data_IF_379117940295
#
_entry.id   IF_379117940295
#
_cell.length_a   1.000
_cell.length_b   1.000
_cell.length_c   1.000
_cell.angle_alpha   90.00
_cell.angle_beta   90.00
_cell.angle_gamma   90.00
#
_symmetry.space_group_name_H-M   'P 1'
#
loop_
_entity.id
_entity.type
_entity.pdbx_description
1 polymer ?
#
# COMPACT_ATOMS: atom_id res chain seq x y z
N UNK A 1 10.20 -7.98 -30.53
CA UNK A 1 9.87 -8.30 -29.20
C UNK A 1 8.92 -8.21 -28.71
N UNK A 2 8.11 -7.82 -28.01
CA UNK A 2 7.06 -7.74 -27.27
C UNK A 2 8.00 -7.74 -25.77
N UNK A 3 7.72 -6.60 -24.97
CA UNK A 3 8.39 -6.55 -23.90
C UNK A 3 7.49 -7.29 -22.47
N UNK A 4 7.70 -8.63 -22.57
CA UNK A 4 6.87 -9.25 -21.15
C UNK A 4 6.71 -8.83 -20.02
N UNK A 5 7.91 -8.30 -19.46
CA UNK A 5 8.01 -7.17 -18.35
C UNK A 5 6.86 -6.33 -17.96
N UNK A 6 6.60 -5.41 -19.08
CA UNK A 6 5.70 -4.52 -18.94
C UNK A 6 4.23 -5.08 -18.51
N UNK A 7 4.36 -5.83 -19.68
CA UNK A 7 2.87 -6.72 -19.85
C UNK A 7 2.48 -7.54 -18.95
N UNK A 8 3.13 -8.16 -18.55
CA UNK A 8 2.95 -8.85 -16.80
C UNK A 8 2.82 -8.48 -15.56
N UNK A 9 3.96 -7.01 -15.50
CA UNK A 9 3.67 -5.98 -14.43
C UNK A 9 2.32 -4.96 -14.40
N UNK A 10 1.92 -5.17 -15.49
CA UNK A 10 0.33 -4.38 -15.86
C UNK A 10 -0.82 -5.13 -15.48
N UNK A 11 -0.63 -6.04 -16.16
CA UNK A 11 -1.90 -7.29 -15.64
C UNK A 11 -1.71 -7.47 -14.35
N UNK A 12 -0.80 -7.82 -13.24
CA UNK A 12 -0.82 -8.15 -12.31
C UNK A 12 -0.64 -7.13 -11.40
N UNK A 13 -0.62 -5.44 -11.49
CA UNK A 13 -0.60 -4.19 -10.83
C UNK A 13 -2.48 -4.17 -11.09
N UNK A 14 -2.67 -4.02 -12.24
CA UNK A 14 -4.03 -4.07 -11.84
C UNK A 14 -4.73 -4.97 -11.48
N UNK A 15 -4.69 -5.93 -11.62
CA UNK A 15 -5.26 -7.49 -10.26
C UNK A 15 -5.25 -6.74 -8.97
N UNK A 16 -3.86 -6.68 -8.70
CA UNK A 16 -3.62 -6.49 -7.50
C UNK A 16 -4.27 -5.21 -6.69
N UNK A 17 -4.56 -3.89 -8.02
CA UNK A 17 -5.03 -2.82 -7.25
C UNK A 17 -6.48 -3.25 -6.81
N UNK A 18 -6.74 -3.86 -8.22
CA UNK A 18 -9.02 -3.75 -7.60
C UNK A 18 -8.71 -4.60 -6.48
N UNK A 19 -8.23 -5.91 -6.56
CA UNK A 19 -8.09 -6.46 -4.92
C UNK A 19 -7.89 -5.79 -3.59
N UNK A 20 -6.93 -4.86 -3.96
CA UNK A 20 -6.61 -3.86 -2.59
C UNK A 20 -7.70 -3.52 -2.62
N UNK A 21 -8.57 -2.43 -3.62
CA UNK A 21 -9.21 -1.74 -3.58
C UNK A 21 -10.31 -2.55 -2.83
N UNK A 22 -11.01 -3.74 -3.31
CA UNK A 22 -11.81 -4.37 -2.54
C UNK A 22 -11.66 -4.79 -1.51
N UNK A 23 -10.50 -5.13 -0.67
CA UNK A 23 -10.21 -5.31 0.57
C UNK A 23 -10.41 -4.10 1.52
N UNK A 24 -10.29 -3.15 0.99
CA UNK A 24 -10.02 -1.82 1.49
C UNK A 24 -11.78 -1.79 2.14
N UNK A 25 -12.53 -1.70 1.21
CA UNK A 25 -13.76 -1.34 1.04
C UNK A 25 -14.31 -2.47 1.90
N UNK A 26 -14.06 -3.80 2.07
CA UNK A 26 -14.46 -4.78 3.09
C UNK A 26 -14.11 -4.78 4.50
N UNK A 27 -12.82 -4.27 4.81
CA UNK A 27 -12.47 -3.59 5.89
C UNK A 27 -13.26 -2.57 6.47
N UNK A 28 -13.61 -1.60 5.58
CA UNK A 28 -14.21 -0.23 6.27
C UNK A 28 -15.81 -0.66 6.63
N UNK A 29 -16.53 -1.59 6.50
CA UNK A 29 -17.78 -2.43 6.72
C UNK A 29 -18.12 -3.35 7.49
N UNK A 30 -16.67 -4.02 7.92
CA UNK A 30 -16.04 -4.54 9.22
C UNK A 30 -15.95 -3.97 9.91
N UNK A 31 -15.90 -2.55 10.31
CA UNK A 31 -16.00 -1.49 10.89
C UNK A 31 -14.53 -1.05 11.60
N UNK A 32 -13.49 -1.55 10.53
CA UNK A 32 -12.12 -1.22 10.91
C UNK A 32 -11.31 -0.38 9.66
N UNK A 33 -11.57 0.98 10.07
CA UNK A 33 -11.23 2.56 9.25
C UNK A 33 -9.75 1.94 8.50
N UNK A 34 -9.58 1.73 6.68
CA UNK A 34 -7.91 0.97 6.54
C UNK A 34 -7.24 1.75 6.62
N UNK A 35 -7.34 3.23 6.97
CA UNK A 35 -6.33 4.47 6.70
C UNK A 35 -5.84 4.27 8.25
N UNK A 36 -6.18 3.36 9.61
CA UNK A 36 -6.18 3.37 10.41
C UNK A 36 -5.20 2.39 11.08
N UNK A 37 -4.42 1.46 10.24
CA UNK A 37 -4.10 -0.26 10.26
C UNK A 37 -2.99 0.10 10.12
N UNK A 38 -1.69 -0.32 11.25
CA UNK A 38 -0.49 0.08 11.31
C UNK A 38 0.17 -0.32 10.16
N UNK A 39 0.99 0.63 9.73
CA UNK A 39 2.07 -0.30 8.71
C UNK A 39 2.73 -1.66 8.53
N UNK A 40 3.02 -2.19 9.68
CA UNK A 40 3.70 -3.41 10.12
C UNK A 40 2.70 -3.86 9.55
N UNK A 41 1.33 -3.89 9.54
CA UNK A 41 0.01 -5.21 9.72
C UNK A 41 -0.97 -4.83 8.58
N UNK A 42 -0.36 -3.73 7.58
CA UNK A 42 -0.84 -3.76 6.35
C UNK A 42 -1.36 -4.67 5.40
N UNK A 43 -2.94 -4.51 5.29
CA UNK A 43 -2.75 -5.67 4.06
C UNK A 43 -2.09 -5.77 2.56
N UNK A 44 -2.02 -4.83 2.16
CA UNK A 44 -0.95 -4.45 1.40
C UNK A 44 0.21 -4.80 0.84
N UNK A 45 1.47 -5.23 2.56
CA UNK A 45 2.48 -6.17 2.30
C UNK A 45 1.52 -7.59 1.74
N UNK A 46 1.05 -8.58 2.15
CA UNK A 46 0.50 -9.47 1.50
C UNK A 46 0.15 -9.68 -0.37
N UNK A 47 -0.42 -8.38 -0.63
CA UNK A 47 -0.95 -8.26 -1.84
C UNK A 47 0.04 -8.05 -2.81
N UNK A 48 1.26 -7.13 -2.60
CA UNK A 48 2.17 -6.44 -3.13
C UNK A 48 2.86 -7.93 -3.31
N UNK A 49 3.42 -8.81 -1.89
CA UNK A 49 4.17 -9.81 -1.49
C UNK A 49 3.75 -10.72 -2.99
N UNK A 50 2.78 -11.10 -2.63
CA UNK A 50 2.11 -12.71 -3.89
C UNK A 50 2.19 -11.64 -5.24
N UNK A 51 1.44 -10.83 -5.89
CA UNK A 51 1.50 -10.30 -6.87
C UNK A 51 3.26 -10.23 -7.64
N UNK A 52 3.58 -9.18 -7.31
CA UNK A 52 4.92 -9.39 -7.29
C UNK A 52 6.08 -10.70 -7.32
N UNK A 53 5.50 -11.61 -6.88
CA UNK A 53 6.37 -13.16 -6.46
C UNK A 53 5.86 -13.72 -7.78
N UNK A 54 4.68 -13.43 -8.21
CA UNK A 54 3.94 -14.61 -9.29
C UNK A 54 4.42 -13.84 -10.64
N UNK A 55 3.85 -12.11 -10.48
CA UNK A 55 4.83 -11.74 -11.73
C UNK A 55 5.85 -12.22 -11.77
N UNK A 56 7.14 -12.00 -11.67
CA UNK A 56 8.45 -12.22 -11.52
C UNK A 56 9.48 -13.66 -11.33
N UNK A 57 8.16 -14.55 -10.83
CA UNK A 57 8.64 -15.69 -11.15
C UNK A 57 7.96 -16.18 -12.37
N UNK A 58 6.72 -15.71 -12.84
CA UNK A 58 6.21 -15.83 -14.42
C UNK A 58 7.35 -15.58 -15.52
N UNK A 59 7.86 -13.91 -15.64
CA UNK A 59 8.55 -13.75 -16.10
C UNK A 59 9.79 -14.72 -16.04
N UNK A 60 10.55 -14.89 -15.33
CA UNK A 60 11.48 -15.55 -14.70
C UNK A 60 11.38 -17.19 -16.09
N UNK A 61 10.62 -17.86 -15.44
CA UNK A 61 10.37 -19.03 -15.42
C UNK A 61 10.09 -19.49 -16.91
N UNK A 62 8.99 -18.63 -17.23
CA UNK A 62 7.99 -18.52 -19.01
C UNK A 62 8.79 -18.01 -20.15
N UNK A 63 9.59 -16.83 -19.45
CA UNK A 63 9.88 -15.67 -20.91
C UNK A 63 11.27 -15.26 -20.21
N UNK A 64 12.28 -16.00 -19.79
CA UNK A 64 13.21 -15.46 -19.54
C UNK A 64 14.37 -16.73 -19.42
N UNK A 65 14.37 -17.76 -19.35
CA UNK A 65 15.01 -19.08 -19.28
C UNK A 65 15.46 -19.15 -18.40
N UNK A 66 14.53 -19.34 -16.90
CA UNK A 66 14.88 -19.17 -15.42
C UNK A 66 16.00 -17.94 -15.10
N UNK A 67 16.28 -17.25 -15.69
CA UNK A 67 17.21 -16.19 -15.46
C UNK A 67 16.53 -15.26 -15.07
N UNK A 68 16.46 -14.55 -13.82
CA UNK A 68 16.05 -13.12 -13.76
C UNK A 68 17.05 -12.38 -12.67
N UNK A 69 17.22 -11.13 -13.68
CA UNK A 69 18.28 -10.17 -12.86
C UNK A 69 17.73 -9.10 -11.70
N UNK A 70 18.62 -8.54 -10.84
CA UNK A 70 18.06 -8.21 -9.59
C UNK A 70 16.86 -6.93 -10.39
N UNK A 71 17.44 -5.92 -11.40
CA UNK A 71 17.41 -4.75 -12.05
C UNK A 71 15.93 -5.42 -12.97
N UNK A 72 15.80 -6.35 -13.29
CA UNK A 72 14.06 -6.26 -13.80
C UNK A 72 13.53 -7.01 -12.77
N UNK A 73 13.80 -7.42 -11.68
CA UNK A 73 12.99 -7.43 -10.22
C UNK A 73 12.42 -6.47 -9.76
N UNK A 74 13.41 -5.19 -9.55
CA UNK A 74 13.19 -3.73 -9.48
C UNK A 74 12.07 -3.07 -10.16
N UNK A 75 12.26 -3.04 -11.55
CA UNK A 75 11.36 -2.71 -12.42
C UNK A 75 10.01 -3.26 -12.53
N UNK A 76 9.68 -4.49 -12.74
CA UNK A 76 9.05 -5.18 -12.58
C UNK A 76 8.02 -5.04 -11.93
N UNK A 77 8.20 -5.29 -10.61
CA UNK A 77 7.79 -5.59 -9.10
C UNK A 77 7.72 -4.05 -8.69
N UNK A 78 8.69 -2.94 -9.31
CA UNK A 78 8.63 -1.19 -8.89
C UNK A 78 6.67 -0.70 -9.60
N UNK A 79 6.70 -1.41 -10.96
CA UNK A 79 5.45 -1.53 -11.61
C UNK A 79 4.44 -1.82 -11.50
N UNK A 80 4.44 -3.05 -10.57
CA UNK A 80 3.43 -3.45 -9.81
C UNK A 80 2.90 -2.41 -9.31
N UNK A 81 3.65 -2.39 -8.10
CA UNK A 81 3.11 -1.48 -6.64
C UNK A 81 2.68 0.04 -7.59
N UNK A 82 3.37 0.60 -8.21
CA UNK A 82 2.98 1.64 -8.51
C UNK A 82 1.39 1.80 -9.38
N UNK A 83 1.34 1.16 -10.09
CA UNK A 83 -0.56 0.42 -10.53
C UNK A 83 -1.10 0.14 -9.75
N UNK A 84 -1.13 -0.24 -8.34
CA UNK A 84 -1.75 -1.21 -7.62
C UNK A 84 -2.17 0.01 -6.43
N UNK A 85 -1.03 0.36 -6.46
CA UNK A 85 -0.99 1.76 -5.47
C UNK A 85 -2.40 3.05 -6.06
N UNK A 86 -1.77 3.35 -7.60
CA UNK A 86 -2.55 3.92 -7.95
C UNK A 86 -4.24 3.66 -7.96
N UNK A 87 -4.07 2.76 -8.63
CA UNK A 87 -5.42 2.17 -8.43
C UNK A 87 -6.15 1.76 -7.36
N UNK A 88 -5.89 1.44 -6.17
CA UNK A 88 -6.35 1.18 -5.24
C UNK A 88 -6.45 3.27 -4.53
N UNK A 89 -5.50 4.26 -4.95
CA UNK A 89 -5.92 5.11 -4.52
C UNK A 89 -6.87 5.81 -4.84
N UNK A 90 -7.03 5.95 -6.67
CA UNK A 90 -8.43 6.20 -6.56
C UNK A 90 -9.40 5.25 -6.44
N UNK A 91 -9.14 4.08 -6.53
CA UNK A 91 -10.42 3.17 -5.79
C UNK A 91 -11.36 4.00 -4.35
N UNK A 92 -10.32 4.38 -3.59
CA UNK A 92 -10.26 4.68 -2.00
C UNK A 92 -10.74 6.44 -2.24
N UNK A 93 -10.41 7.08 -3.22
CA UNK A 93 -10.98 8.82 -3.43
C UNK A 93 -12.46 8.76 -4.02
N UNK A 94 -12.31 7.41 -4.86
CA UNK A 94 -13.98 7.75 -5.39
C UNK A 94 -14.76 6.57 -3.97
N UNK A 95 -14.46 5.81 -3.24
CA UNK A 95 -14.94 5.06 -2.40
C UNK A 95 -15.53 6.39 -1.10
N UNK A 96 -14.41 6.64 -0.57
CA UNK A 96 -14.49 7.94 0.57
C UNK A 96 -15.24 9.17 -0.12
N UNK A 97 -15.08 9.64 -1.58
CA UNK A 97 -16.08 10.64 -1.81
C UNK A 97 -17.57 10.21 -1.58
N UNK A 98 -17.99 8.54 -1.95
CA UNK A 98 -19.26 8.47 -2.07
C UNK A 98 -19.77 8.35 -0.89
N UNK A 99 -19.15 7.44 -0.08
CA UNK A 99 -19.57 7.22 1.51
C UNK A 99 -19.23 8.45 2.18
N UNK A 100 -20.28 9.03 2.87
CA UNK A 100 -19.70 10.32 3.59
C UNK A 100 -19.70 10.14 4.90
N UNK A 101 -19.81 8.67 5.40
CA UNK A 101 -19.39 8.10 7.22
C UNK A 101 -17.98 8.11 6.65
N UNK A 102 -17.29 7.63 5.88
CA UNK A 102 -15.68 7.37 5.62
C UNK A 102 -15.05 8.00 6.57
N UNK A 103 -14.81 9.44 6.14
CA UNK A 103 -13.55 10.64 6.66
C UNK A 103 -14.34 11.05 8.01
N UNK A 104 -15.46 10.47 8.50
CA UNK A 104 -15.83 11.48 9.75
C UNK A 104 -15.86 9.96 10.54
N UNK A 105 -16.13 8.88 10.65
CA UNK A 105 -15.36 7.75 10.66
C UNK A 105 -14.15 8.01 11.43
N UNK A 106 -13.50 7.80 10.03
CA UNK A 106 -11.65 8.32 10.78
C UNK A 106 -11.57 9.04 11.37
N UNK A 107 -11.78 10.39 11.47
CA UNK A 107 -12.15 11.70 12.62
C UNK A 107 -12.32 10.89 13.54
N UNK A 108 -13.00 10.38 14.00
CA UNK A 108 -14.07 9.70 15.47
C UNK A 108 -12.94 8.95 15.96
N UNK A 109 -12.30 7.96 15.40
CA UNK A 109 -11.75 6.91 15.47
C UNK A 109 -10.45 6.71 15.80
N UNK A 110 -10.15 8.13 15.03
CA UNK A 110 -8.15 8.61 15.19
C UNK A 110 -8.44 9.42 16.44
N UNK A 111 -9.51 10.11 16.67
CA UNK A 111 -9.35 11.22 17.92
C UNK A 111 -9.82 9.97 19.08
N UNK A 112 -10.72 9.27 19.34
CA UNK A 112 -11.09 8.19 20.78
C UNK A 112 -9.37 7.51 20.51
N UNK A 113 -8.64 6.90 19.60
CA UNK A 113 -7.30 6.53 19.19
C UNK A 113 -6.87 7.49 20.39
N UNK A 114 -6.07 8.43 19.39
CA UNK A 114 -5.35 9.79 20.50
C UNK A 114 -5.47 10.09 22.29
N UNK A 115 -6.70 9.96 22.27
CA UNK A 115 -7.08 10.04 23.80
C UNK A 115 -7.19 9.29 24.68
N UNK A 116 -6.97 7.57 23.92
CA UNK A 116 -6.14 6.83 24.77
C UNK A 116 -4.85 6.90 25.30
N UNK A 117 -4.35 7.94 24.60
CA UNK A 117 -2.87 8.06 25.02
C UNK A 117 -1.97 7.92 26.70
N UNK A 118 -1.55 7.74 27.26
CA UNK A 118 -1.17 8.25 28.46
C UNK A 118 -0.14 9.11 28.70
N UNK A 119 -0.47 9.76 30.04
CA UNK A 119 0.36 11.37 29.91
C UNK A 119 1.90 11.27 29.92
N UNK A 120 2.60 9.53 30.27
CA UNK A 120 3.76 9.48 29.93
C UNK A 120 4.13 9.80 27.99
N UNK A 121 3.03 9.01 27.40
CA UNK A 121 3.09 9.32 26.29
C UNK A 121 3.09 10.37 25.13
N UNK A 122 2.12 11.42 25.78
CA UNK A 122 2.48 12.72 25.63
C UNK A 122 3.10 13.50 26.03
N UNK A 123 4.25 13.42 27.10
CA UNK A 123 4.92 14.08 27.33
C UNK A 123 6.21 13.69 26.61
N UNK A 124 6.25 12.30 26.12
CA UNK A 124 7.48 12.00 25.21
C UNK A 124 7.34 12.14 23.62
N UNK A 125 5.71 11.95 23.28
CA UNK A 125 5.63 12.91 22.05
C UNK A 125 5.66 14.27 22.38
N UNK A 126 5.67 15.22 22.86
CA UNK A 126 5.33 16.60 23.50
C UNK A 126 3.94 16.94 23.08
N UNK A 127 3.51 17.53 24.45
CA UNK A 127 2.04 18.20 24.38
C UNK A 127 1.59 19.30 23.52
N UNK A 128 2.07 19.76 23.02
CA UNK A 128 2.19 21.04 21.88
C UNK A 128 1.84 20.00 20.53
N UNK A 129 2.89 18.54 20.21
CA UNK A 129 2.72 18.54 19.22
C UNK A 129 1.17 17.47 19.25
N UNK A 130 0.92 16.96 20.23
CA UNK A 130 -0.14 16.32 20.42
C UNK A 130 -1.37 17.25 19.84
N UNK A 131 -1.68 18.28 21.01
CA UNK A 131 -2.44 19.10 20.96
C UNK A 131 -2.64 19.36 19.37
N UNK A 132 -1.66 20.12 18.58
CA UNK A 132 -1.55 20.40 17.13
C UNK A 132 -2.30 19.19 16.58
N UNK A 133 -1.92 18.09 16.92
CA UNK A 133 -2.27 16.45 15.93
C UNK A 133 -3.81 16.85 16.51
N UNK A 134 -4.33 16.87 17.57
CA UNK A 134 -5.87 16.35 18.07
C UNK A 134 -6.48 17.96 17.09
N UNK A 135 -6.19 18.84 17.47
CA UNK A 135 -7.07 19.77 16.80
C UNK A 135 -7.28 19.95 15.30
N UNK A 136 -6.17 19.72 14.31
CA UNK A 136 -5.96 18.82 13.27
C UNK A 136 -6.85 18.02 12.33
N UNK A 137 -7.35 17.26 13.58
CA UNK A 137 -7.31 15.94 12.90
C UNK A 137 -9.25 16.49 12.03
N UNK A 138 -10.18 17.45 12.63
CA UNK A 138 -11.13 17.69 12.05
C UNK A 138 -11.27 18.13 10.91
N UNK A 139 -9.79 19.04 10.45
CA UNK A 139 -9.95 19.45 9.29
C UNK A 139 -9.50 17.87 7.94
N UNK A 140 -9.77 16.96 8.72
CA UNK A 140 -8.98 16.03 7.26
C UNK A 140 -10.17 15.69 6.82
N UNK A 141 -9.95 15.82 4.59
CA UNK A 141 -10.33 15.43 4.22
C UNK A 141 -10.24 14.06 3.48
N UNK A 142 -11.11 13.36 2.37
CA UNK A 142 -10.60 13.03 1.87
C UNK A 142 -9.46 12.27 0.97
N UNK A 143 -9.12 13.89 0.35
CA UNK A 143 -7.92 14.09 -0.69
C UNK A 143 -6.67 13.71 0.55
N UNK A 144 -6.73 14.20 1.66
CA UNK A 144 -5.22 14.06 2.57
C UNK A 144 -4.85 12.51 3.07
N UNK A 145 -6.16 11.88 2.82
CA UNK A 145 -6.21 10.21 3.51
C UNK A 145 -6.22 9.35 2.29
N UNK A 146 -5.69 9.91 1.22
CA UNK A 146 -5.44 9.71 -0.24
C UNK A 146 -4.41 9.74 -0.26
N UNK A 147 -3.35 10.70 -0.20
CA UNK A 147 -2.33 10.77 -0.31
C UNK A 147 -1.22 10.17 0.71
N UNK A 148 -1.70 10.35 1.80
CA UNK A 148 -1.19 8.96 2.90
C UNK A 148 -1.27 7.92 2.63
N UNK A 149 -2.18 7.73 1.83
CA UNK A 149 -2.53 6.30 1.91
C UNK A 149 -1.61 5.91 0.76
N UNK A 150 -1.31 6.70 -0.45
CA UNK A 150 -0.75 6.54 -1.66
C UNK A 150 0.68 6.66 -1.19
N UNK A 151 1.21 7.15 -0.49
CA UNK A 151 2.87 7.63 -0.12
C UNK A 151 2.95 6.08 1.03
N UNK A 152 2.02 5.88 1.69
CA UNK A 152 2.52 4.64 2.60
C UNK A 152 2.28 3.31 1.79
N UNK A 153 1.60 3.90 0.45
CA UNK A 153 1.85 2.63 -0.18
C UNK A 153 2.89 2.12 -0.98
N UNK A 154 3.22 3.46 -1.22
CA UNK A 154 4.73 3.54 -2.82
C UNK A 154 5.82 3.39 -1.77
N UNK A 155 5.98 3.28 -0.10
CA UNK A 155 6.54 2.82 0.92
C UNK A 155 7.18 1.15 1.11
N UNK A 156 5.88 1.39 1.22
CA UNK A 156 5.61 -0.57 1.82
C UNK A 156 6.14 -1.12 0.66
N UNK A 157 5.29 -1.00 -0.71
CA UNK A 157 5.40 -1.84 -1.92
C UNK A 157 6.70 -1.87 -2.68
N UNK A 158 8.15 -0.55 -2.34
CA UNK A 158 9.25 -0.29 -2.44
C UNK A 158 10.45 -1.49 -1.58
N UNK A 159 9.81 -1.39 -0.21
CA UNK A 159 10.48 -2.70 0.92
C UNK A 159 10.12 -3.85 0.24
N UNK A 160 8.57 -3.93 -0.17
CA UNK A 160 8.51 -5.18 -0.10
C UNK A 160 9.31 -5.74 -2.26
N UNK A 161 9.35 -5.16 -2.86
CA UNK A 161 10.21 -5.11 -4.21
C UNK A 161 11.64 -5.50 -4.25
N UNK A 162 12.18 -4.82 -3.12
CA UNK A 162 13.60 -4.96 -3.05
C UNK A 162 13.80 -6.50 -2.23
N UNK A 163 13.03 -6.78 -1.33
CA UNK A 163 13.05 -8.51 -0.22
C UNK A 163 13.36 -9.25 -1.85
N UNK A 164 11.82 -8.91 -2.57
CA UNK A 164 11.25 -10.19 -3.60
C UNK A 164 12.51 -10.11 -4.74
N UNK A 165 12.80 -8.98 -5.37
CA UNK A 165 13.62 -8.80 -6.38
C UNK A 165 15.31 -9.83 -5.72
N UNK A 166 15.55 -10.04 -4.53
CA UNK A 166 16.89 -10.50 -4.62
C UNK A 166 16.67 -11.76 -4.19
N UNK A 167 15.04 -12.18 -3.81
CA UNK A 167 15.32 -13.62 -3.47
C UNK A 167 14.91 -14.83 -4.93
N UNK A 168 13.91 -14.19 -5.73
CA UNK A 168 13.83 -14.32 -7.23
C UNK A 168 15.20 -14.14 -8.20
N UNK A 169 16.16 -13.67 -7.96
CA UNK A 169 17.43 -13.21 -8.68
C UNK A 169 17.75 -14.38 -8.79
N UNK A 170 18.25 -14.73 -9.94
CA UNK A 170 18.96 -16.23 -10.81
C UNK A 170 19.90 -15.52 -11.71
N UNK A 171 21.28 -15.49 -11.79
CA UNK A 171 22.03 -15.28 -12.87
C UNK A 171 22.78 -16.34 -13.73
N UNK A 172 23.13 -16.70 -14.77
CA UNK A 172 23.89 -17.63 -15.11
C UNK A 172 25.37 -17.62 -14.18
N UNK A 173 25.41 -18.67 -14.25
CA UNK A 173 26.79 -19.43 -13.80
C UNK A 173 27.93 -19.02 -14.31
N UNK A 174 28.78 -17.85 -14.74
CA UNK A 174 30.02 -17.99 -14.64
C UNK A 174 30.48 -18.91 -14.62
#
# INVERSE_FOLDING_TARGET
MKQPLVKLSIRYGLVAGVLATAVLIAMFYMGRHPAMVSPFLDFRIMVFGIFIFFSLKELRDYYQGGILYFWQGMIGGGLIVLIATVISSVGLQIFGSWEERFVSQYIKQMTDYLKTFPKEDIERIGKDVYDRNLHALPETNIRKLVETYFAQGIAIGFFVNIILSVILRRQPKT
#
